data_IF_473610856621
#
_entry.id   IF_473610856621
#
_cell.length_a   1.000
_cell.length_b   1.000
_cell.length_c   1.000
_cell.angle_alpha   90.00
_cell.angle_beta   90.00
_cell.angle_gamma   90.00
#
_symmetry.space_group_name_H-M   'P 1'
#
loop_
_entity.id
_entity.type
_entity.pdbx_description
1 polymer ?
#
# COMPACT_ATOMS: atom_id res chain seq x y z
N UNK A 1 1.67 -4.34 -18.62
CA UNK A 1 2.66 -3.45 -19.65
C UNK A 1 3.49 -3.37 -18.70
N UNK A 2 3.58 -2.32 -18.01
CA UNK A 2 4.46 -1.60 -17.61
C UNK A 2 5.18 -2.39 -16.31
N UNK A 3 5.14 -3.22 -15.85
CA UNK A 3 5.77 -3.71 -14.80
C UNK A 3 6.11 -5.01 -15.35
N UNK A 4 5.64 -5.67 -16.70
CA UNK A 4 6.13 -6.47 -17.42
C UNK A 4 7.45 -6.32 -17.70
N UNK A 5 7.37 -5.07 -18.36
CA UNK A 5 8.81 -4.48 -19.27
C UNK A 5 9.74 -4.19 -18.19
N UNK A 6 9.11 -3.56 -16.94
CA UNK A 6 10.41 -3.62 -15.58
C UNK A 6 10.81 -5.20 -15.36
N UNK A 7 10.19 -6.20 -15.10
CA UNK A 7 10.66 -7.19 -15.09
C UNK A 7 12.08 -7.90 -16.17
N UNK A 8 11.29 -8.06 -17.71
CA UNK A 8 12.24 -8.26 -18.53
C UNK A 8 13.73 -7.52 -18.68
N UNK A 9 13.41 -6.22 -17.99
CA UNK A 9 14.61 -5.31 -17.91
C UNK A 9 15.30 -6.15 -16.71
N UNK A 10 15.02 -6.74 -15.76
CA UNK A 10 15.93 -7.62 -14.81
C UNK A 10 15.95 -6.51 -13.13
N UNK A 11 14.62 -5.46 -13.10
CA UNK A 11 15.10 -4.67 -12.17
C UNK A 11 15.29 -5.27 -10.80
N UNK A 12 15.71 -4.91 -9.69
CA UNK A 12 15.39 -5.51 -8.24
C UNK A 12 14.19 -4.62 -7.24
N UNK A 13 13.86 -3.88 -8.19
CA UNK A 13 12.44 -3.21 -7.11
C UNK A 13 11.94 -2.39 -8.28
N UNK A 14 10.45 -2.46 -8.01
CA UNK A 14 9.32 -1.35 -8.66
C UNK A 14 8.87 -0.89 -7.40
N UNK A 15 9.05 1.18 -7.99
CA UNK A 15 8.20 1.99 -6.90
C UNK A 15 7.36 2.71 -7.43
N UNK A 16 6.07 2.42 -6.61
CA UNK A 16 4.74 2.66 -7.01
C UNK A 16 3.66 1.04 -6.51
N UNK A 17 2.82 0.87 -7.15
CA UNK A 17 1.86 2.28 -7.89
C UNK A 17 1.20 3.26 -6.69
N UNK A 18 0.83 3.83 -6.98
CA UNK A 18 0.56 5.29 -6.37
C UNK A 18 -1.47 5.03 -5.64
N UNK A 19 -1.54 3.55 -6.53
CA UNK A 19 -3.47 3.32 -5.65
C UNK A 19 -3.19 2.09 -5.51
N UNK A 20 -3.52 1.43 -4.36
CA UNK A 20 -3.96 0.76 -3.59
C UNK A 20 -4.94 -0.53 -4.38
N UNK A 21 -5.57 -0.29 -5.06
CA UNK A 21 -6.34 -1.04 -6.13
C UNK A 21 -5.34 -1.79 -7.28
N UNK A 22 -4.50 -0.82 -7.96
CA UNK A 22 -3.38 -0.83 -8.39
C UNK A 22 -2.75 -2.06 -8.03
N UNK A 23 -1.69 -1.32 -6.59
CA UNK A 23 -1.07 -2.58 -6.22
C UNK A 23 -1.25 -4.05 -6.27
N UNK A 24 -2.62 -4.35 -5.65
CA UNK A 24 -3.55 -5.26 -5.49
C UNK A 24 -3.59 -6.12 -6.84
N UNK A 25 -3.61 -5.61 -7.83
CA UNK A 25 -3.10 -6.45 -9.14
C UNK A 25 -1.79 -6.95 -9.58
N UNK A 26 -0.92 -5.96 -9.14
CA UNK A 26 0.32 -6.13 -9.37
C UNK A 26 1.11 -7.26 -8.82
N UNK A 27 0.63 -6.78 -7.45
CA UNK A 27 1.93 -7.61 -5.92
C UNK A 27 2.42 -8.78 -6.21
N UNK A 28 1.34 -9.99 -6.62
CA UNK A 28 1.30 -10.97 -6.70
C UNK A 28 2.64 -11.27 -8.05
N UNK A 29 2.17 -10.71 -9.26
CA UNK A 29 3.65 -10.38 -10.29
C UNK A 29 4.96 -10.35 -10.08
N UNK A 30 4.97 -9.24 -9.21
CA UNK A 30 6.10 -8.44 -8.70
C UNK A 30 6.75 -9.30 -7.55
N UNK A 31 6.55 -9.62 -6.49
CA UNK A 31 6.67 -10.99 -5.33
C UNK A 31 7.20 -12.59 -6.01
N UNK A 32 6.71 -12.74 -6.74
CA UNK A 32 6.78 -14.03 -7.13
C UNK A 32 7.84 -14.12 -8.05
N UNK A 33 8.24 -12.41 -8.63
CA UNK A 33 9.92 -12.44 -9.48
C UNK A 33 11.21 -12.34 -8.11
N UNK A 34 10.58 -12.14 -7.50
CA UNK A 34 12.22 -12.30 -5.99
C UNK A 34 12.34 -10.35 -6.40
N UNK A 35 11.14 -9.46 -7.14
CA UNK A 35 11.46 -8.28 -7.16
C UNK A 35 10.77 -7.43 -5.79
N UNK A 36 11.17 -6.43 -5.65
CA UNK A 36 10.53 -5.56 -4.34
C UNK A 36 9.54 -4.54 -5.06
N UNK A 37 8.59 -5.01 -4.25
CA UNK A 37 7.85 -4.05 -4.70
C UNK A 37 7.98 -2.47 -3.10
N UNK A 38 8.14 -1.57 -3.70
CA UNK A 38 7.72 -0.33 -2.62
C UNK A 38 6.61 0.38 -3.30
N UNK A 39 5.73 0.80 -2.20
CA UNK A 39 4.62 2.35 -2.54
C UNK A 39 4.98 3.28 -1.63
N UNK A 40 5.10 4.28 -2.04
CA UNK A 40 4.86 6.00 -1.20
C UNK A 40 3.63 6.12 -1.21
N UNK A 41 2.41 5.35 -1.57
CA UNK A 41 1.09 5.86 -1.25
C UNK A 41 -0.02 5.32 -0.85
N UNK A 42 0.33 4.22 -0.81
CA UNK A 42 -1.26 3.55 -0.92
C UNK A 42 -1.53 2.65 0.96
N UNK A 43 -2.52 3.07 1.27
CA UNK A 43 -3.26 3.40 2.49
C UNK A 43 -4.22 2.15 2.85
N UNK A 44 -4.45 1.37 2.20
CA UNK A 44 -5.62 -0.03 2.09
C UNK A 44 -5.17 -1.02 3.31
N UNK A 45 -6.00 -1.53 4.54
CA UNK A 45 -5.15 -2.37 5.00
C UNK A 45 -5.28 -3.32 4.41
N UNK A 46 -6.01 -4.04 3.78
CA UNK A 46 -5.04 -5.15 3.27
C UNK A 46 -4.05 -5.59 2.67
N UNK A 47 -3.17 -4.04 2.66
CA UNK A 47 -2.13 -4.02 2.00
C UNK A 47 -0.80 -4.79 3.04
N UNK A 48 -1.31 -4.39 4.79
CA UNK A 48 -0.28 -4.75 5.71
C UNK A 48 -0.13 -5.97 5.99
N UNK A 49 -1.01 -6.65 5.68
CA UNK A 49 -0.71 -8.82 5.95
C UNK A 49 -0.86 -9.38 4.50
N UNK A 50 -0.98 -8.70 3.53
CA UNK A 50 -0.94 -9.24 1.86
C UNK A 50 0.40 -10.64 2.34
N UNK A 51 0.05 -11.98 1.25
CA UNK A 51 1.17 -12.85 1.07
C UNK A 51 1.56 -12.17 0.11
N UNK A 52 3.17 -11.28 0.67
CA UNK A 52 3.94 -10.66 -0.55
C UNK A 52 5.46 -11.55 -0.42
N UNK A 53 5.61 -12.02 -0.04
CA UNK A 53 7.23 -13.38 0.37
C UNK A 53 7.94 -12.40 1.02
N UNK A 54 7.39 -11.27 1.82
CA UNK A 54 8.35 -10.35 2.65
C UNK A 54 8.62 -9.13 1.38
N UNK A 55 8.49 -9.04 0.63
CA UNK A 55 8.92 -8.20 -0.50
C UNK A 55 8.16 -7.21 -0.86
N UNK A 56 6.79 -6.55 -0.37
CA UNK A 56 6.52 -5.91 -0.62
C UNK A 56 6.13 -4.66 0.87
N UNK A 57 6.63 -3.22 0.38
CA UNK A 57 6.89 -2.55 1.44
C UNK A 57 6.26 -1.05 0.94
N UNK A 58 5.72 -0.14 1.74
CA UNK A 58 5.24 1.07 1.83
C UNK A 58 5.64 2.16 3.34
N UNK A 59 5.82 3.57 2.50
CA UNK A 59 5.95 4.12 3.71
C UNK A 59 4.74 4.78 4.42
N UNK A 60 3.63 4.91 3.54
CA UNK A 60 2.26 5.14 3.79
C UNK A 60 1.69 4.59 4.94
N UNK A 61 1.12 5.05 5.87
CA UNK A 61 0.60 4.51 6.81
C UNK A 61 -0.90 3.79 6.83
N UNK A 62 -1.56 2.46 7.43
CA UNK A 62 -2.53 2.25 6.60
C UNK A 62 -3.77 3.20 7.37
N UNK A 63 -5.06 2.96 6.65
CA UNK A 63 -6.45 3.57 7.00
C UNK A 63 -6.52 3.15 8.63
N UNK A 64 -6.13 1.95 8.58
CA UNK A 64 -6.71 1.45 10.00
C UNK A 64 -5.90 2.74 11.16
N UNK A 65 -4.10 3.03 10.92
CA UNK A 65 -4.15 3.90 12.16
C UNK A 65 -4.57 5.21 12.13
N UNK A 66 -4.58 5.83 10.38
CA UNK A 66 -5.08 7.05 9.98
C UNK A 66 -6.44 7.05 10.64
N UNK A 67 -7.35 6.08 10.22
CA UNK A 67 -8.41 6.27 10.78
C UNK A 67 -8.59 6.76 12.72
N UNK A 68 -8.06 6.17 12.82
CA UNK A 68 -7.79 5.97 14.57
C UNK A 68 -7.28 7.17 15.31
N UNK A 69 -6.44 8.16 14.59
CA UNK A 69 -5.54 9.18 14.79
C UNK A 69 -6.72 10.31 14.54
N UNK A 70 -7.24 10.09 13.30
CA UNK A 70 -8.92 10.93 13.05
C UNK A 70 -9.71 11.03 14.19
N UNK A 71 -10.53 10.15 14.58
CA UNK A 71 -11.06 10.13 15.12
C UNK A 71 -11.04 10.19 16.64
N UNK A 72 -9.64 9.88 17.29
CA UNK A 72 -8.90 10.62 18.23
C UNK A 72 -9.59 12.16 18.76
N UNK A 73 -8.68 12.49 17.47
CA UNK A 73 -8.44 13.72 17.13
C UNK A 73 -10.11 15.00 16.93
N UNK A 74 -10.76 14.16 16.30
CA UNK A 74 -12.25 14.45 16.29
C UNK A 74 -13.41 14.81 17.62
N UNK A 75 -13.15 13.59 18.35
CA UNK A 75 -13.23 13.84 19.77
C UNK A 75 -12.65 14.79 20.49
N UNK A 76 -11.43 15.04 20.57
CA UNK A 76 -10.65 16.07 21.45
C UNK A 76 -11.34 17.48 20.81
N UNK A 77 -11.72 17.64 19.81
CA UNK A 77 -12.57 18.49 19.67
C UNK A 77 -13.90 18.57 19.27
N UNK A 78 -14.33 18.09 20.06
CA UNK A 78 -16.03 17.83 20.49
C UNK A 78 -16.81 17.79 19.35
N UNK A 79 -16.26 16.82 18.28
CA UNK A 79 -17.34 16.45 17.10
C UNK A 79 -18.09 15.07 17.74
N UNK A 80 -19.10 15.35 17.71
CA UNK A 80 -20.02 14.35 18.40
C UNK A 80 -20.87 13.23 17.39
N UNK A 81 -20.58 13.58 15.47
CA UNK A 81 -21.19 13.08 14.54
C UNK A 81 -19.72 13.17 13.22
N UNK A 82 -19.77 12.20 12.77
CA UNK A 82 -18.88 12.15 11.58
C UNK A 82 -19.40 10.88 11.04
N UNK A 83 -19.12 10.98 9.51
CA UNK A 83 -19.00 10.05 8.90
C UNK A 83 -17.96 9.98 7.57
N UNK A 84 -18.25 9.13 6.74
CA UNK A 84 -16.60 8.44 5.96
C UNK A 84 -17.00 8.02 4.62
#
# INVERSE_FOLDING_TARGET
QTVDSHLSQGVQAIIGAASSGVSLTVIDKITSNGVVHFSPANTAPALTTYPDNGLYFRVAPSDVLQGAVIAADAINNGVESMAV
#
